data_IF_906646013299
#
_entry.id   IF_906646013299
#
_cell.length_a   1.000
_cell.length_b   1.000
_cell.length_c   1.000
_cell.angle_alpha   90.00
_cell.angle_beta   90.00
_cell.angle_gamma   90.00
#
_symmetry.space_group_name_H-M   'P 1'
#
loop_
_entity.id
_entity.type
_entity.pdbx_description
1 polymer ?
#
# COMPACT_ATOMS: atom_id res chain seq x y z
N UNK A 1 -3.43 -21.19 5.83
CA UNK A 1 -3.18 -20.15 5.26
C UNK A 1 -4.50 -19.29 5.62
N UNK A 2 -4.18 -18.21 6.35
CA UNK A 2 -4.81 -16.98 7.06
C UNK A 2 -5.59 -16.34 5.43
N UNK A 3 -7.02 -16.57 5.73
CA UNK A 3 -8.11 -16.12 4.63
C UNK A 3 -7.74 -14.24 5.02
N UNK A 4 -7.71 -13.60 4.15
CA UNK A 4 -7.73 -12.11 4.22
C UNK A 4 -9.17 -11.72 2.95
N UNK A 5 -10.27 -11.37 3.76
CA UNK A 5 -11.47 -10.91 2.87
C UNK A 5 -11.61 -9.55 3.33
N UNK A 6 -12.33 -9.49 1.61
CA UNK A 6 -12.29 -8.00 1.16
C UNK A 6 -12.98 -7.40 2.54
N UNK A 7 -12.67 -6.04 3.03
CA UNK A 7 -13.57 -5.10 3.67
C UNK A 7 -14.96 -4.93 2.89
N UNK A 8 -15.08 -4.76 1.78
CA UNK A 8 -16.17 -4.08 1.00
C UNK A 8 -17.47 -5.41 0.33
N UNK A 9 -16.83 -6.57 0.47
CA UNK A 9 -17.70 -7.62 -0.32
C UNK A 9 -17.30 -8.44 0.69
N UNK A 10 -16.24 -8.86 1.65
CA UNK A 10 -16.13 -10.36 2.53
C UNK A 10 -15.84 -11.34 1.50
N UNK A 11 -15.28 -11.23 -0.06
CA UNK A 11 -14.72 -12.36 -0.76
C UNK A 11 -12.99 -12.61 -0.06
N UNK A 12 -12.87 -13.62 -1.06
CA UNK A 12 -11.20 -13.60 -0.57
C UNK A 12 -10.77 -12.49 -1.74
N UNK A 13 -9.54 -12.16 -1.07
CA UNK A 13 -8.76 -11.29 -1.79
C UNK A 13 -7.47 -11.71 -2.52
N UNK A 14 -7.33 -11.45 -3.35
CA UNK A 14 -5.75 -12.31 -4.50
C UNK A 14 -5.08 -11.34 -3.95
N UNK A 15 -3.43 -12.11 -3.23
CA UNK A 15 -2.15 -11.23 -3.08
C UNK A 15 -1.09 -10.94 -4.18
N UNK A 16 -0.55 -10.42 -4.29
CA UNK A 16 0.30 -9.52 -5.36
C UNK A 16 1.66 -8.44 -4.75
N UNK A 17 2.26 -7.74 -5.86
CA UNK A 17 2.84 -6.57 -5.67
C UNK A 17 2.29 -5.56 -6.47
N UNK A 18 2.62 -4.68 -6.14
CA UNK A 18 2.09 -3.13 -7.51
C UNK A 18 3.96 -3.63 -8.16
N UNK A 19 3.52 -3.66 -9.59
CA UNK A 19 4.26 -3.28 -10.91
C UNK A 19 4.11 -2.16 -11.29
N UNK A 20 5.48 -1.84 -11.75
CA UNK A 20 5.87 -0.40 -11.91
C UNK A 20 6.51 -0.28 -13.72
N UNK A 21 5.89 -0.03 -14.63
CA UNK A 21 6.53 0.62 -16.14
C UNK A 21 6.55 1.84 -16.29
N UNK A 22 7.75 2.11 -15.60
CA UNK A 22 8.38 4.06 -15.67
C UNK A 22 9.38 4.09 -14.44
N UNK A 23 9.77 5.29 -14.77
CA UNK A 23 10.60 5.98 -13.41
C UNK A 23 10.08 6.48 -12.13
N UNK A 24 8.94 6.23 -12.30
CA UNK A 24 8.40 6.77 -10.59
C UNK A 24 8.20 6.14 -9.69
N UNK A 25 8.25 6.51 -8.17
CA UNK A 25 8.17 5.53 -7.08
C UNK A 25 6.61 5.93 -6.75
N UNK A 26 5.65 4.65 -7.13
CA UNK A 26 4.64 4.74 -6.04
C UNK A 26 4.78 4.26 -4.48
N UNK A 27 4.06 5.10 -4.24
CA UNK A 27 4.00 4.83 -2.33
C UNK A 27 3.25 6.07 -1.64
N UNK A 28 3.24 6.03 -0.60
CA UNK A 28 2.32 6.83 0.40
C UNK A 28 3.44 8.15 0.75
N UNK A 29 3.02 9.29 0.83
CA UNK A 29 3.78 10.40 1.22
C UNK A 29 2.53 10.90 2.45
N UNK A 30 3.28 10.68 3.93
CA UNK A 30 2.45 10.97 4.70
C UNK A 30 1.67 12.86 5.08
N UNK A 31 0.85 13.71 5.00
CA UNK A 31 0.47 14.55 5.24
C UNK A 31 1.07 15.44 6.69
N UNK A 32 1.31 14.91 7.96
CA UNK A 32 2.13 14.73 8.64
C UNK A 32 3.74 15.50 8.32
N UNK A 33 4.57 14.70 7.35
CA UNK A 33 5.81 15.48 6.75
C UNK A 33 5.35 16.88 6.95
N UNK A 34 6.07 18.00 7.65
CA UNK A 34 5.82 18.81 7.24
C UNK A 34 7.04 20.22 6.98
N UNK A 35 8.45 19.21 6.48
CA UNK A 35 9.52 19.47 5.98
C UNK A 35 9.40 20.15 4.25
N UNK A 36 10.27 20.60 3.94
CA UNK A 36 10.12 21.37 2.52
C UNK A 36 10.92 19.79 1.68
N UNK A 37 10.93 18.84 2.53
CA UNK A 37 11.89 17.33 1.86
C UNK A 37 10.32 16.30 2.11
N UNK A 38 9.86 16.18 1.28
CA UNK A 38 8.67 14.86 1.36
C UNK A 38 9.21 13.51 1.06
N UNK A 39 9.36 12.44 1.67
CA UNK A 39 9.85 11.50 1.71
C UNK A 39 8.14 10.11 1.67
N UNK A 40 8.51 9.56 0.15
CA UNK A 40 7.72 8.48 -0.15
C UNK A 40 7.50 7.01 0.47
N UNK A 41 7.03 6.76 1.14
CA UNK A 41 7.03 5.24 1.94
C UNK A 41 7.09 4.53 0.66
N UNK A 42 7.80 3.54 0.40
CA UNK A 42 7.21 2.58 -0.95
C UNK A 42 5.77 1.37 -0.88
N UNK A 43 5.06 1.19 -1.44
CA UNK A 43 4.43 -0.05 -1.44
C UNK A 43 5.03 -1.22 -2.18
N UNK A 44 4.67 -2.16 -1.17
CA UNK A 44 5.37 -3.67 -1.83
C UNK A 44 4.52 -4.66 -2.12
N UNK A 45 3.81 -4.51 -1.37
CA UNK A 45 2.38 -5.92 -1.01
C UNK A 45 1.16 -5.20 -1.73
N UNK A 46 0.26 -5.81 -2.15
CA UNK A 46 -1.16 -5.53 -2.27
C UNK A 46 -1.90 -6.48 -2.23
N UNK A 47 -2.97 -6.04 -2.39
CA UNK A 47 -4.29 -7.07 -2.48
C UNK A 47 -5.53 -6.69 -3.18
N UNK A 48 -5.57 -7.23 -3.91
CA UNK A 48 -7.02 -6.87 -4.91
C UNK A 48 -8.18 -8.26 -4.71
N UNK A 49 -9.34 -7.26 -4.45
CA UNK A 49 -10.43 -8.25 -4.64
C UNK A 49 -10.94 -8.42 -6.07
N UNK A 50 -11.10 -9.81 -6.59
CA UNK A 50 -11.17 -9.97 -7.75
C UNK A 50 -12.94 -9.66 -8.33
N UNK A 51 -14.02 -9.70 -7.18
CA UNK A 51 -15.33 -9.82 -7.27
C UNK A 51 -15.73 -7.63 -7.25
N UNK A 52 -14.89 -6.70 -6.68
CA UNK A 52 -15.57 -5.48 -6.70
C UNK A 52 -14.26 -4.59 -6.63
N UNK A 53 -13.33 -5.49 -6.98
CA UNK A 53 -12.17 -4.07 -7.23
C UNK A 53 -11.17 -3.23 -5.92
N UNK A 54 -12.06 -3.44 -5.13
CA UNK A 54 -11.17 -3.21 -4.08
C UNK A 54 -10.04 -3.69 -4.10
N UNK A 55 -8.89 -2.75 -3.87
CA UNK A 55 -7.39 -2.84 -3.30
C UNK A 55 -7.11 -2.21 -1.81
N UNK A 56 -5.90 -3.01 -1.63
CA UNK A 56 -5.88 -3.11 -0.38
C UNK A 56 -3.89 -2.65 -0.26
N UNK A 57 -3.30 -1.63 -0.27
CA UNK A 57 -1.85 -1.68 -0.15
C UNK A 57 -1.22 -1.85 1.03
N UNK A 58 0.11 -1.97 0.97
CA UNK A 58 0.87 -2.46 2.36
C UNK A 58 1.93 -1.45 2.29
N UNK A 59 2.24 -0.93 3.02
CA UNK A 59 3.23 -0.06 3.55
C UNK A 59 4.42 -0.85 4.84
N UNK A 60 5.54 -0.92 4.53
CA UNK A 60 6.79 -0.97 5.93
C UNK A 60 6.07 -0.40 7.20
N UNK A 61 5.45 -0.44 7.91
CA UNK A 61 5.57 -0.08 8.85
C UNK A 61 6.61 0.88 10.16
N UNK A 62 7.86 -0.18 10.06
CA UNK A 62 9.02 0.67 10.49
C UNK A 62 9.66 2.00 9.17
N UNK A 63 9.53 1.66 8.36
CA UNK A 63 9.84 2.28 7.48
C UNK A 63 8.83 3.72 7.52
N UNK A 64 7.39 3.53 7.67
CA UNK A 64 6.42 4.35 7.71
C UNK A 64 7.03 5.65 8.92
N UNK A 65 7.14 4.59 10.33
CA UNK A 65 7.23 5.51 11.41
C UNK A 65 8.54 6.28 11.13
N UNK A 66 9.66 5.61 10.46
CA UNK A 66 11.16 6.80 10.52
C UNK A 66 10.88 7.27 9.99
N UNK A 67 9.85 7.91 8.83
CA UNK A 67 9.50 9.46 8.28
C UNK A 67 8.18 10.21 8.90
N UNK A 68 7.78 9.62 9.49
CA UNK A 68 6.70 10.20 9.97
C UNK A 68 7.02 11.22 11.82
N UNK A 69 7.52 10.19 12.25
CA UNK A 69 7.95 10.76 13.71
C UNK A 69 6.90 9.79 14.77
#
# INVERSE_FOLDING_TARGET
>A
MKTHPCPKCNTSMDEGYMSWSGSGQSGYVSKKQTGMLRVVTKITLARACPNCGYVEMYLDPQELKGRIG
#
